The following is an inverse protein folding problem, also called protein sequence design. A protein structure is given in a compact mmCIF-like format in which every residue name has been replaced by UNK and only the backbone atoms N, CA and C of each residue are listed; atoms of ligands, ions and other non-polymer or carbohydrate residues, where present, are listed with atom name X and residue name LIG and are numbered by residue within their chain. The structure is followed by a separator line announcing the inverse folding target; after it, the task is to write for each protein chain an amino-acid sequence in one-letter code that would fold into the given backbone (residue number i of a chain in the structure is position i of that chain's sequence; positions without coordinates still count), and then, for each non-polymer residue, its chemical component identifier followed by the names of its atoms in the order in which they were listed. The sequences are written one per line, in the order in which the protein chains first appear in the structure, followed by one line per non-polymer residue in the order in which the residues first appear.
data_IF_576273606891
#
_entry.id   IF_576273606891
#
_cell.length_a   1.000
_cell.length_b   1.000
_cell.length_c   1.000
_cell.angle_alpha   90.00
_cell.angle_beta   90.00
_cell.angle_gamma   90.00
#
_symmetry.space_group_name_H-M   'P 1'
#
loop_
_entity.id
_entity.type
_entity.pdbx_description
1 polymer ?
#
# COMPACT_ATOMS: atom_id res chain seq x y z
N UNK A 1 37.82 -1.88 17.23
CA UNK A 1 36.31 -1.87 16.70
C UNK A 1 36.23 -3.06 16.14
N UNK A 2 35.02 -4.20 16.74
CA UNK A 2 34.75 -5.34 16.81
C UNK A 2 33.76 -5.06 15.74
N UNK A 3 34.36 -5.45 14.47
CA UNK A 3 33.66 -5.54 13.37
C UNK A 3 33.11 -6.92 13.86
N UNK A 4 31.38 -7.05 13.86
CA UNK A 4 30.86 -8.41 13.30
C UNK A 4 30.94 -8.98 12.44
N UNK A 5 31.42 -10.23 12.21
CA UNK A 5 32.18 -10.97 11.15
C UNK A 5 30.79 -12.28 11.11
N UNK A 6 29.57 -11.45 9.92
CA UNK A 6 28.57 -11.86 9.54
C UNK A 6 27.48 -11.12 8.36
N UNK A 7 26.65 -12.05 7.24
CA UNK A 7 25.70 -11.47 7.24
C UNK A 7 24.76 -10.61 8.37
N UNK A 8 24.82 -9.26 8.20
CA UNK A 8 23.53 -8.16 9.27
C UNK A 8 22.64 -8.80 9.02
N UNK A 9 21.16 -8.69 10.08
CA UNK A 9 20.23 -8.75 9.89
C UNK A 9 19.50 -7.34 9.94
N UNK A 10 18.34 -7.57 9.40
CA UNK A 10 17.81 -6.60 9.07
C UNK A 10 17.42 -5.00 9.98
N UNK A 11 17.67 -5.89 11.80
CA UNK A 11 17.35 -4.43 12.86
C UNK A 11 18.55 -4.21 13.02
N UNK A 12 19.79 -4.72 12.62
CA UNK A 12 21.00 -4.41 12.78
C UNK A 12 22.08 -3.50 11.66
N UNK A 13 20.92 -2.93 10.81
CA UNK A 13 21.27 -2.19 9.50
C UNK A 13 21.11 -0.66 10.21
N UNK A 14 22.31 0.17 10.06
CA UNK A 14 22.13 1.78 10.73
C UNK A 14 21.14 2.39 10.41
N UNK A 15 20.36 3.46 10.74
CA UNK A 15 18.95 3.90 10.11
C UNK A 15 19.55 4.75 9.12
N UNK A 16 20.64 5.37 8.91
CA UNK A 16 20.89 5.96 7.75
C UNK A 16 21.14 4.78 6.55
N UNK A 17 21.45 4.26 6.60
CA UNK A 17 21.98 2.69 5.30
C UNK A 17 20.38 2.48 5.22
N UNK A 18 19.14 2.94 5.75
CA UNK A 18 17.98 2.19 5.58
C UNK A 18 17.18 3.19 4.23
N UNK A 19 16.51 2.91 3.37
CA UNK A 19 15.64 4.06 2.78
C UNK A 19 14.68 4.47 4.21
N UNK A 20 14.11 5.70 4.12
CA UNK A 20 12.83 6.27 4.77
C UNK A 20 11.52 6.14 4.25
N UNK A 21 10.91 5.62 4.39
CA UNK A 21 9.14 5.23 4.32
C UNK A 21 8.51 6.53 5.11
N UNK A 22 8.76 6.76 5.45
CA UNK A 22 7.77 8.24 6.04
C UNK A 22 7.30 9.36 5.12
N UNK A 23 7.64 9.47 3.97
CA UNK A 23 7.18 10.17 3.04
C UNK A 23 5.93 8.95 2.35
N UNK A 24 5.50 7.78 2.87
CA UNK A 24 4.48 7.57 2.34
C UNK A 24 3.73 7.48 3.92
N UNK A 25 4.47 6.74 4.76
CA UNK A 25 3.53 6.60 6.10
C UNK A 25 4.39 6.67 7.42
N UNK A 26 4.18 7.29 8.73
CA UNK A 26 4.70 7.93 9.66
C UNK A 26 4.76 6.21 10.87
N UNK A 27 3.44 5.48 10.18
CA UNK A 27 3.41 4.33 11.41
C UNK A 27 2.45 3.17 10.65
N UNK A 28 3.02 2.15 11.17
CA UNK A 28 1.79 0.82 10.53
C UNK A 28 1.03 1.32 10.72
N UNK A 29 0.23 1.76 11.37
CA UNK A 29 -1.47 1.74 11.58
C UNK A 29 -1.97 2.77 11.42
N UNK A 30 -1.25 3.69 10.62
CA UNK A 30 -1.99 4.30 9.64
C UNK A 30 -2.17 4.03 8.21
N UNK A 31 -1.06 3.59 7.85
CA UNK A 31 -1.22 2.20 6.72
C UNK A 31 -2.31 1.46 6.58
N UNK A 32 -2.60 0.56 7.92
CA UNK A 32 -3.61 -0.21 8.11
C UNK A 32 -5.10 0.51 8.23
N UNK A 33 -4.96 1.45 8.68
CA UNK A 33 -6.13 2.44 8.70
C UNK A 33 -6.68 2.71 7.37
N UNK A 34 -5.83 3.14 6.61
CA UNK A 34 -6.11 3.59 5.47
C UNK A 34 -6.20 2.54 4.40
N UNK A 35 -5.52 1.29 4.42
CA UNK A 35 -6.16 -0.35 4.02
C UNK A 35 -7.57 -0.21 4.26
N UNK A 36 -8.26 -0.43 5.20
CA UNK A 36 -9.28 -0.94 5.44
C UNK A 36 -10.34 0.04 5.50
N UNK A 37 -10.38 1.23 5.07
CA UNK A 37 -10.91 2.39 4.28
C UNK A 37 -11.21 2.10 3.57
N UNK A 38 -10.09 1.64 2.35
CA UNK A 38 -10.16 1.37 0.69
C UNK A 38 -10.73 0.18 0.65
N UNK A 39 -10.45 -1.09 1.58
CA UNK A 39 -11.05 -2.25 1.23
C UNK A 39 -12.78 -1.98 1.27
N UNK A 40 -13.57 -0.62 2.06
CA UNK A 40 -14.83 -0.50 2.11
C UNK A 40 -15.12 0.43 0.79
N UNK A 41 -14.34 1.35 0.41
CA UNK A 41 -14.56 2.40 -0.55
C UNK A 41 -14.45 1.42 -1.96
N UNK A 42 -13.86 0.31 -2.21
CA UNK A 42 -13.88 -0.43 -3.46
C UNK A 42 -15.49 -0.86 -3.92
N UNK A 43 -16.50 -1.23 -2.87
CA UNK A 43 -17.67 -1.62 -3.09
C UNK A 43 -18.55 -0.25 -3.96
N UNK A 44 -17.90 0.91 -4.09
CA UNK A 44 -18.81 1.94 -4.79
C UNK A 44 -18.61 1.82 -6.02
N UNK A 45 -17.45 1.21 -6.92
CA UNK A 45 -17.59 0.98 -8.27
C UNK A 45 -19.13 -0.35 -8.83
N UNK A 46 -19.63 -0.70 -7.77
CA UNK A 46 -21.06 -1.42 -8.38
C UNK A 46 -21.75 0.20 -8.77
N UNK A 47 -21.88 0.91 -8.02
CA UNK A 47 -22.55 2.22 -7.92
C UNK A 47 -22.92 2.91 -9.75
N UNK A 48 -21.82 2.75 -10.41
CA UNK A 48 -21.24 2.94 -11.71
C UNK A 48 -21.31 2.11 -12.45
N UNK A 49 -21.66 0.85 -12.37
CA UNK A 49 -22.12 -0.42 -12.91
C UNK A 49 -23.24 -0.08 -14.04
N UNK A 50 -23.50 -0.54 -15.45
CA UNK A 50 -24.72 0.08 -16.16
C UNK A 50 -24.51 1.73 -16.39
N UNK A 51 -24.20 2.45 -15.88
CA UNK A 51 -24.70 3.86 -16.00
C UNK A 51 -23.88 4.76 -16.95
N UNK A 52 -22.52 4.26 -16.98
CA UNK A 52 -21.52 4.95 -17.55
C UNK A 52 -22.14 5.37 -19.35
N UNK A 53 -22.47 4.91 -19.76
CA UNK A 53 -23.15 5.48 -21.14
C UNK A 53 -24.15 6.28 -21.34
N UNK A 54 -24.86 6.70 -20.29
CA UNK A 54 -26.09 7.52 -19.70
C UNK A 54 -25.46 9.02 -19.88
N UNK A 55 -24.56 9.12 -19.11
CA UNK A 55 -24.21 10.51 -19.68
C UNK A 55 -22.78 10.90 -19.36
N UNK A 56 -22.18 11.97 -19.94
CA UNK A 56 -20.29 11.87 -19.73
C UNK A 56 -19.98 12.56 -18.35
N UNK A 57 -21.04 13.24 -17.45
CA UNK A 57 -21.45 13.70 -16.09
C UNK A 57 -21.16 11.90 -15.33
N UNK A 58 -22.03 11.13 -15.79
CA UNK A 58 -21.66 9.67 -14.80
C UNK A 58 -20.30 9.25 -15.17
N UNK A 59 -19.64 9.17 -16.03
CA UNK A 59 -18.19 8.86 -17.08
C UNK A 59 -17.40 9.73 -16.20
N UNK A 60 -17.73 11.14 -16.39
CA UNK A 60 -17.00 11.76 -15.48
C UNK A 60 -16.35 11.09 -14.13
N UNK A 61 -17.51 11.35 -13.37
CA UNK A 61 -17.67 10.88 -12.17
C UNK A 61 -16.92 9.66 -11.65
N UNK A 62 -17.19 8.30 -12.71
CA UNK A 62 -16.63 7.21 -12.36
C UNK A 62 -14.53 7.35 -12.57
N UNK A 63 -14.68 8.44 -13.57
CA UNK A 63 -12.79 8.58 -13.73
C UNK A 63 -12.46 8.80 -12.82
N UNK A 64 -13.53 10.16 -11.63
CA UNK A 64 -12.39 11.01 -10.61
C UNK A 64 -12.57 9.95 -9.68
N UNK A 65 -13.33 8.53 -9.16
CA UNK A 65 -13.42 8.18 -8.25
C UNK A 65 -11.82 7.01 -8.64
N UNK A 66 -11.89 6.60 -10.15
CA UNK A 66 -11.49 5.85 -10.12
C UNK A 66 -9.77 6.15 -10.05
N UNK A 67 -9.38 7.24 -10.33
CA UNK A 67 -7.87 8.08 -10.44
C UNK A 67 -7.76 8.26 -8.89
N UNK A 68 -8.47 8.75 -7.95
CA UNK A 68 -8.39 8.79 -6.32
C UNK A 68 -8.04 7.47 -6.15
N UNK A 69 -9.06 6.34 -6.34
CA UNK A 69 -8.72 5.20 -5.52
C UNK A 69 -7.39 4.07 -6.18
N UNK A 70 -7.27 4.72 -7.09
CA UNK A 70 -5.73 3.95 -8.02
C UNK A 70 -4.73 4.39 -6.68
N UNK A 71 -5.05 6.16 -7.02
CA UNK A 71 -3.56 6.40 -5.98
C UNK A 71 -3.44 6.23 -4.99
N UNK A 72 -4.58 6.05 -4.30
CA UNK A 72 -4.25 5.44 -2.89
C UNK A 72 -3.97 3.87 -2.83
N UNK A 73 -4.38 3.02 -3.43
CA UNK A 73 -3.89 2.01 -3.57
C UNK A 73 -2.64 1.62 -4.07
N UNK A 74 -2.10 2.85 -5.13
CA UNK A 74 -0.24 2.50 -5.42
C UNK A 74 0.16 2.73 -4.19
N UNK A 75 0.04 4.13 -3.12
CA UNK A 75 0.68 4.25 -2.06
C UNK A 75 0.89 3.20 -0.91
N UNK A 76 -0.46 2.89 -0.81
CA UNK A 76 -0.63 1.51 -0.10
C UNK A 76 0.29 0.15 -0.51
N UNK A 77 0.25 -0.10 -1.32
CA UNK A 77 1.24 -1.36 -2.33
C UNK A 77 2.48 -0.47 -1.60
N UNK A 78 3.03 -0.05 -2.40
CA UNK A 78 4.28 0.88 -2.41
C UNK A 78 4.94 0.80 -1.38
N UNK A 79 4.26 0.98 0.21
CA UNK A 79 5.11 0.74 1.34
C UNK A 79 4.78 -0.46 1.65
N UNK A 80 3.51 -1.08 1.52
CA UNK A 80 3.77 -2.58 1.92
C UNK A 80 4.84 -3.79 0.90
N UNK A 81 4.87 -3.28 0.08
CA UNK A 81 5.84 -3.59 -1.11
C UNK A 81 7.37 -3.89 -0.81
N UNK A 82 8.04 -2.22 0.04
CA UNK A 82 9.06 -1.92 0.13
C UNK A 82 9.41 -2.30 1.33
N UNK A 83 8.43 -2.57 2.59
CA UNK A 83 8.17 -2.84 3.77
C UNK A 83 8.79 -4.78 3.61
N UNK A 84 8.31 -5.41 2.86
CA UNK A 84 8.42 -6.52 2.44
C UNK A 84 9.29 -6.90 2.25
N UNK A 85 9.87 -6.04 1.14
CA UNK A 85 11.71 -6.50 0.43
C UNK A 85 12.40 -5.71 1.60
N UNK A 86 12.42 -5.22 2.61
CA UNK A 86 13.16 -5.11 3.95
C UNK A 86 14.19 -6.36 4.77
N UNK A 87 13.25 -6.93 4.79
CA UNK A 87 13.56 -8.38 5.24
C UNK A 87 12.14 -9.70 4.52
N UNK A 88 12.54 -10.25 3.56
CA UNK A 88 11.99 -11.55 3.30
C UNK A 88 10.80 -12.54 4.26
N UNK A 89 11.92 -12.78 5.50
CA UNK A 89 11.50 -13.89 6.76
C UNK A 89 10.22 -12.91 7.45
N UNK A 90 10.21 -11.63 7.12
CA UNK A 90 9.25 -10.81 8.48
C UNK A 90 7.53 -11.23 8.30
N UNK A 91 7.35 -12.33 9.31
CA UNK A 91 5.78 -12.51 8.39
C UNK A 91 4.64 -11.34 8.54
N UNK A 92 5.43 -10.74 9.54
CA UNK A 92 4.15 -9.20 9.39
C UNK A 92 4.25 -9.00 8.24
N UNK A 93 5.30 -8.45 7.94
CA UNK A 93 5.53 -7.65 6.40
C UNK A 93 5.10 -8.29 5.46
N UNK A 94 5.26 -9.63 4.86
CA UNK A 94 4.73 -10.71 4.37
C UNK A 94 2.61 -10.51 4.30
N UNK A 95 2.37 -10.68 5.59
CA UNK A 95 0.91 -10.18 5.10
C UNK A 95 0.13 -9.26 5.07
N UNK A 96 1.34 -8.12 5.24
CA UNK A 96 0.92 -7.18 4.71
C UNK A 96 0.68 -6.36 3.44
N UNK A 97 1.79 -6.86 2.61
CA UNK A 97 2.37 -7.20 1.54
C UNK A 97 0.81 -8.03 0.66
N UNK A 98 0.53 -9.26 1.20
CA UNK A 98 -0.49 -10.04 0.82
C UNK A 98 -1.69 -9.26 0.90
N UNK A 99 -1.93 -8.52 2.08
CA UNK A 99 -3.73 -7.98 2.40
C UNK A 99 -3.77 -7.08 0.67
N UNK A 100 -3.02 -6.33 0.65
CA UNK A 100 -3.08 -4.95 -0.42
C UNK A 100 -2.89 -5.75 -1.79
N UNK A 101 -2.40 -6.56 -1.89
CA UNK A 101 -2.37 -7.54 -3.31
C UNK A 101 -3.67 -8.09 -3.76
N UNK A 102 -4.57 -8.34 -2.63
CA UNK A 102 -6.07 -8.84 -2.68
C UNK A 102 -6.84 -7.85 -3.18
N UNK A 103 -6.38 -6.58 -2.93
CA UNK A 103 -7.34 -5.18 -3.75
C UNK A 103 -6.75 -4.74 -5.18
N UNK A 104 -5.54 -5.47 -5.44
CA UNK A 104 -4.89 -5.29 -6.67
C UNK A 104 -5.64 -6.20 -7.62
N UNK A 105 -5.72 -7.43 -7.00
CA UNK A 105 -6.42 -8.22 -7.94
C UNK A 105 -7.97 -8.54 -8.37
#
# INVERSE_FOLDING_TARGET
MDAKAGTLARDEVSVESQWDLTGLYSFDEVWSAELTELEVEVEKYASFSGTLGESALNLKACLEFDMNFSRQLEKLYTFAHLKNDEDKTNSLYQGNFEKVMMLVN
#
